data_IF_856614640185
#
_entry.id   IF_856614640185
#
_cell.length_a   1.000
_cell.length_b   1.000
_cell.length_c   1.000
_cell.angle_alpha   90.00
_cell.angle_beta   90.00
_cell.angle_gamma   90.00
#
_symmetry.space_group_name_H-M   'P 1'
#
loop_
_entity.id
_entity.type
_entity.pdbx_description
1 polymer ?
#
# COMPACT_ATOMS: atom_id res chain seq x y z
N UNK A 1 -23.30 2.49 -46.75
CA UNK A 1 -24.02 1.16 -45.57
C UNK A 1 -23.73 1.52 -44.53
N UNK A 2 -24.63 1.81 -43.68
CA UNK A 2 -24.56 2.36 -42.41
C UNK A 2 -25.10 1.14 -41.45
N UNK A 3 -24.30 0.58 -40.67
CA UNK A 3 -25.10 -0.45 -39.60
C UNK A 3 -25.20 0.42 -38.32
N UNK A 4 -26.61 0.78 -37.80
CA UNK A 4 -26.53 1.10 -36.56
C UNK A 4 -27.25 -0.49 -35.75
N UNK A 5 -26.30 -0.93 -35.03
CA UNK A 5 -26.66 -1.54 -33.73
C UNK A 5 -27.15 -1.47 -33.02
N UNK A 6 -28.20 -0.79 -32.64
CA UNK A 6 -28.66 -0.81 -31.34
C UNK A 6 -28.59 -1.92 -29.61
N UNK A 7 -27.60 -1.49 -29.07
CA UNK A 7 -27.88 -2.21 -28.29
C UNK A 7 -28.61 -2.04 -26.97
N UNK A 8 -29.88 -2.65 -26.63
CA UNK A 8 -30.74 -2.41 -25.57
C UNK A 8 -30.19 -3.03 -24.18
N UNK A 9 -29.95 -1.94 -23.49
CA UNK A 9 -29.38 -1.78 -22.12
C UNK A 9 -30.78 -2.59 -21.31
N UNK A 10 -30.55 -3.83 -20.94
CA UNK A 10 -31.44 -4.55 -19.77
C UNK A 10 -31.12 -3.34 -18.41
N UNK A 11 -32.61 -3.06 -18.10
CA UNK A 11 -32.45 -2.32 -16.90
C UNK A 11 -32.34 -3.33 -15.87
N UNK A 12 -31.14 -3.94 -15.30
CA UNK A 12 -31.35 -4.77 -13.93
C UNK A 12 -32.37 -4.18 -12.71
N UNK A 13 -32.87 -4.69 -12.01
CA UNK A 13 -33.50 -4.61 -11.19
C UNK A 13 -32.89 -4.08 -9.91
N UNK A 14 -32.74 -2.53 -9.08
CA UNK A 14 -31.84 -2.25 -7.98
C UNK A 14 -32.16 -3.20 -7.20
N UNK A 15 -30.43 -3.35 -6.33
CA UNK A 15 -30.72 -4.64 -5.54
C UNK A 15 -30.95 -4.04 -3.98
N UNK A 16 -31.80 -4.47 -3.32
CA UNK A 16 -32.67 -4.02 -1.93
C UNK A 16 -31.42 -3.90 -1.04
N UNK A 17 -30.94 -2.20 -0.62
CA UNK A 17 -29.98 -2.54 0.51
C UNK A 17 -30.57 -3.06 1.57
N UNK A 18 -29.43 -3.86 2.53
CA UNK A 18 -30.01 -4.21 3.53
C UNK A 18 -30.38 -3.07 4.40
N UNK A 19 -31.55 -3.09 5.22
CA UNK A 19 -31.84 -2.38 6.42
C UNK A 19 -30.93 -2.12 7.08
N UNK A 20 -30.35 -0.95 7.50
CA UNK A 20 -29.70 -0.52 8.26
C UNK A 20 -30.90 -0.87 9.99
N UNK A 21 -30.50 -2.20 10.13
CA UNK A 21 -30.89 -2.27 11.73
C UNK A 21 -30.31 -1.22 12.71
N UNK A 22 -30.44 0.10 13.58
CA UNK A 22 -30.45 0.73 13.65
C UNK A 22 -29.36 0.10 15.05
N UNK A 23 -28.46 -0.24 15.44
CA UNK A 23 -27.79 -0.69 16.62
C UNK A 23 -28.38 0.68 17.57
N UNK A 24 -28.91 0.72 18.78
CA UNK A 24 -28.55 1.20 19.74
C UNK A 24 -27.83 1.02 20.64
N UNK A 25 -26.37 2.23 20.36
CA UNK A 25 -25.67 2.22 21.31
C UNK A 25 -26.03 2.18 22.58
N UNK A 26 -26.85 1.40 22.94
CA UNK A 26 -26.91 1.91 24.90
C UNK A 26 -25.46 2.57 25.09
N UNK A 27 -25.64 3.80 25.77
CA UNK A 27 -24.83 4.74 26.96
C UNK A 27 -25.35 3.75 27.66
N UNK A 28 -24.23 2.87 28.09
CA UNK A 28 -23.59 2.15 29.44
C UNK A 28 -23.26 3.31 30.70
N UNK A 29 -24.09 3.82 30.34
CA UNK A 29 -23.73 4.79 32.40
C UNK A 29 -22.58 3.95 32.98
N UNK A 30 -21.43 3.96 34.07
CA UNK A 30 -21.03 3.41 34.75
C UNK A 30 -21.02 1.68 34.81
N UNK A 31 -19.92 1.00 34.30
CA UNK A 31 -20.17 -0.31 35.31
C UNK A 31 -18.53 -0.24 35.84
N UNK A 32 -18.23 -0.22 37.40
CA UNK A 32 -17.19 -0.67 37.88
C UNK A 32 -17.23 -2.22 37.70
N UNK A 33 -16.13 -2.67 36.55
CA UNK A 33 -15.78 -4.41 36.81
C UNK A 33 -15.30 -4.07 35.82
N UNK A 34 -13.97 -5.07 36.18
CA UNK A 34 -13.09 -5.61 35.75
C UNK A 34 -12.52 -6.00 33.96
N UNK A 35 -13.33 -4.64 33.14
CA UNK A 35 -12.74 -4.56 31.79
C UNK A 35 -11.69 -4.20 31.79
N UNK A 36 -10.59 -4.53 30.47
CA UNK A 36 -9.67 -3.89 30.32
C UNK A 36 -9.39 -1.85 30.27
N UNK A 37 -9.14 -1.46 30.64
CA UNK A 37 -8.85 0.16 31.03
C UNK A 37 -8.85 0.12 29.05
N UNK A 38 -9.23 0.81 28.48
CA UNK A 38 -9.15 0.71 27.23
C UNK A 38 -8.70 2.33 26.81
N UNK A 39 -8.62 3.23 27.35
CA UNK A 39 -7.90 4.24 27.93
C UNK A 39 -6.43 4.20 27.70
N UNK A 40 -5.95 3.34 28.71
CA UNK A 40 -4.64 3.47 29.28
C UNK A 40 -4.29 2.25 28.02
N UNK A 41 -4.96 1.30 27.61
CA UNK A 41 -4.36 0.53 26.35
C UNK A 41 -4.01 1.26 25.17
N UNK A 42 -4.91 2.13 24.44
CA UNK A 42 -4.70 3.08 23.58
C UNK A 42 -3.46 4.03 23.77
N UNK A 43 -3.15 4.61 25.02
CA UNK A 43 -2.21 5.36 25.36
C UNK A 43 -1.05 4.51 25.41
N UNK A 44 -0.68 3.02 25.52
CA UNK A 44 0.39 1.87 25.41
C UNK A 44 0.48 2.35 23.83
N UNK A 45 -0.14 1.59 22.94
CA UNK A 45 -0.10 1.26 22.18
C UNK A 45 0.37 2.76 21.35
N UNK A 46 -0.07 3.92 21.48
CA UNK A 46 0.78 5.27 21.18
C UNK A 46 2.17 4.97 21.80
N UNK A 47 2.33 4.75 22.76
CA UNK A 47 4.12 4.96 23.29
C UNK A 47 4.94 4.16 22.30
N UNK A 48 3.78 3.04 22.37
CA UNK A 48 4.57 1.75 21.73
C UNK A 48 5.41 1.92 20.41
N UNK A 49 4.39 2.18 18.97
CA UNK A 49 4.65 2.63 18.29
C UNK A 49 5.60 3.46 18.12
N UNK A 50 5.43 5.09 19.28
CA UNK A 50 6.64 6.28 19.14
C UNK A 50 7.77 5.53 19.57
N UNK A 51 8.21 4.91 20.36
CA UNK A 51 9.45 3.81 21.21
C UNK A 51 9.71 3.36 19.55
N UNK A 52 8.93 2.57 18.99
CA UNK A 52 9.73 1.74 17.90
C UNK A 52 9.95 2.69 16.56
N UNK A 53 9.53 3.83 16.11
CA UNK A 53 9.80 4.70 15.37
C UNK A 53 10.60 5.65 15.61
N UNK A 54 10.91 6.06 17.40
CA UNK A 54 12.63 6.63 17.46
C UNK A 54 13.60 5.51 17.47
N UNK A 55 13.64 4.15 17.32
CA UNK A 55 14.77 3.11 17.45
C UNK A 55 14.85 2.96 15.80
N UNK A 56 14.18 3.55 15.38
CA UNK A 56 14.94 3.83 13.48
C UNK A 56 16.06 4.80 13.37
N UNK A 57 16.08 5.75 14.25
CA UNK A 57 16.82 6.88 14.16
C UNK A 57 18.28 5.96 14.35
N UNK A 58 18.59 4.58 15.26
CA UNK A 58 19.91 3.90 15.04
C UNK A 58 20.09 3.16 14.12
N UNK A 59 18.99 3.00 12.83
CA UNK A 59 19.42 1.96 11.80
C UNK A 59 19.63 2.77 10.86
N UNK A 60 19.50 4.06 10.82
CA UNK A 60 19.84 5.46 9.38
C UNK A 60 20.97 4.88 9.01
N UNK A 61 22.07 4.26 8.68
CA UNK A 61 23.64 4.26 8.37
C UNK A 61 23.96 3.80 6.56
N UNK A 62 25.11 3.75 6.45
CA UNK A 62 25.29 3.62 5.15
C UNK A 62 24.52 3.07 4.52
N UNK A 63 23.57 2.37 4.37
CA UNK A 63 22.95 1.13 3.40
C UNK A 63 22.10 2.17 2.97
N UNK A 64 21.02 2.99 4.03
CA UNK A 64 20.16 4.11 3.62
C UNK A 64 20.33 5.36 3.05
N UNK A 65 21.16 5.57 3.45
CA UNK A 65 22.04 7.00 2.39
C UNK A 65 22.50 6.40 0.71
N UNK A 66 22.88 5.13 0.82
CA UNK A 66 23.08 4.44 -0.92
C UNK A 66 21.67 4.15 -1.55
N UNK A 67 20.73 3.69 -0.82
CA UNK A 67 19.70 3.58 -1.12
C UNK A 67 18.73 5.15 -1.56
N UNK A 68 19.27 6.36 -0.74
CA UNK A 68 18.82 7.42 -1.12
C UNK A 68 19.80 7.88 -2.17
N UNK A 69 20.87 7.93 -2.85
CA UNK A 69 21.39 7.69 -3.82
C UNK A 69 21.08 7.16 -4.89
N UNK A 70 20.63 6.30 -5.00
CA UNK A 70 20.03 5.48 -5.95
C UNK A 70 18.99 5.89 -6.83
N UNK A 71 17.73 6.60 -5.49
CA UNK A 71 16.40 6.89 -5.96
C UNK A 71 16.64 8.81 -6.69
N UNK A 72 17.36 8.92 -5.95
CA UNK A 72 17.98 10.30 -6.34
C UNK A 72 18.79 10.69 -7.30
N UNK A 73 19.64 9.81 -8.31
CA UNK A 73 20.43 9.48 -8.78
C UNK A 73 19.39 8.92 -10.15
N UNK A 74 18.47 8.60 -10.24
CA UNK A 74 17.36 8.38 -10.73
C UNK A 74 16.61 8.85 -11.83
N UNK A 75 17.06 8.85 -13.16
CA UNK A 75 16.81 9.65 -14.67
C UNK A 75 15.45 9.41 -15.27
N UNK A 76 14.74 7.89 -14.67
CA UNK A 76 13.32 7.90 -15.41
C UNK A 76 12.22 8.10 -14.05
N UNK A 77 11.88 7.10 -13.43
CA UNK A 77 10.78 6.84 -12.77
C UNK A 77 10.97 5.44 -11.40
N UNK A 78 10.58 5.89 -10.29
CA UNK A 78 10.84 4.93 -9.46
C UNK A 78 8.99 4.20 -9.37
N UNK A 79 10.00 2.57 -9.64
CA UNK A 79 8.74 1.67 -9.74
C UNK A 79 8.80 1.03 -8.29
N UNK A 80 7.61 1.37 -8.02
CA UNK A 80 7.40 0.83 -6.30
C UNK A 80 6.33 -0.75 -6.28
N UNK A 81 7.13 -1.71 -5.77
CA UNK A 81 6.53 -2.83 -5.54
C UNK A 81 6.35 -3.44 -4.51
N UNK A 82 5.19 -4.26 -4.54
CA UNK A 82 4.98 -4.86 -2.80
C UNK A 82 3.60 -5.71 -2.89
N UNK A 83 3.77 -6.93 -2.17
CA UNK A 83 2.64 -7.66 -2.48
C UNK A 83 1.53 -7.63 -0.85
N UNK A 84 0.49 -7.86 -1.30
CA UNK A 84 -0.71 -7.35 -0.02
C UNK A 84 -0.72 -6.12 1.01
N UNK A 85 -0.62 -6.09 2.15
CA UNK A 85 -0.06 -5.45 2.95
C UNK A 85 0.69 -4.42 2.54
N UNK A 86 2.17 -5.19 2.18
CA UNK A 86 3.16 -4.14 1.79
C UNK A 86 3.15 -3.48 0.68
N UNK A 87 2.11 -4.31 -0.70
CA UNK A 87 1.58 -3.69 -1.87
C UNK A 87 0.91 -2.43 -1.36
N UNK A 88 0.00 -2.21 -0.65
CA UNK A 88 -0.78 -1.19 -0.15
C UNK A 88 -0.03 0.09 0.62
N UNK A 89 1.03 -0.37 1.37
CA UNK A 89 2.47 0.58 1.27
C UNK A 89 2.98 1.10 0.24
N UNK A 90 3.35 0.30 -0.69
CA UNK A 90 3.85 0.52 -1.91
C UNK A 90 3.67 1.79 -2.80
N UNK A 91 1.99 1.03 -3.13
CA UNK A 91 0.80 1.98 -3.95
C UNK A 91 1.13 3.82 -3.22
N UNK A 92 1.09 3.85 -1.46
CA UNK A 92 1.04 4.88 -0.96
C UNK A 92 2.53 5.55 -1.26
N UNK A 93 3.62 4.50 -1.22
CA UNK A 93 4.57 5.75 -1.20
C UNK A 93 5.01 6.23 -2.64
N UNK A 94 4.66 5.19 -3.87
CA UNK A 94 4.41 5.61 -5.18
C UNK A 94 3.55 6.93 -5.41
N UNK A 95 2.34 6.96 -4.78
CA UNK A 95 1.51 8.39 -4.81
C UNK A 95 2.50 9.54 -4.21
N UNK A 96 3.07 9.12 -3.14
CA UNK A 96 3.81 10.46 -2.36
C UNK A 96 4.95 10.91 -3.48
N UNK A 97 5.69 10.05 -3.62
CA UNK A 97 6.78 10.49 -4.42
C UNK A 97 6.67 11.13 -5.37
N UNK A 98 5.10 10.69 -6.25
CA UNK A 98 4.82 11.47 -7.56
C UNK A 98 4.23 12.90 -7.00
N UNK A 99 3.77 12.79 -5.97
CA UNK A 99 3.24 14.43 -5.55
C UNK A 99 4.37 15.26 -5.07
N UNK A 100 5.62 14.84 -4.53
CA UNK A 100 6.80 15.60 -4.03
C UNK A 100 7.48 15.76 -5.51
N UNK A 101 7.26 15.58 -6.36
CA UNK A 101 7.90 15.98 -7.66
C UNK A 101 8.89 14.95 -8.12
N UNK A 102 8.80 13.38 -7.53
CA UNK A 102 9.38 12.47 -8.41
C UNK A 102 8.68 11.46 -9.08
N UNK A 103 8.92 11.46 -10.52
CA UNK A 103 7.72 10.46 -11.30
C UNK A 103 8.37 9.05 -10.12
N UNK A 104 6.56 8.37 -9.92
CA UNK A 104 7.29 7.09 -9.54
C UNK A 104 5.66 6.51 -9.65
N UNK A 105 5.66 4.88 -10.24
CA UNK A 105 4.23 3.90 -10.32
C UNK A 105 4.25 2.91 -9.37
N UNK A 106 3.16 2.28 -8.61
CA UNK A 106 2.99 1.24 -8.27
C UNK A 106 3.01 0.22 -9.18
N UNK A 107 3.79 -1.20 -9.07
CA UNK A 107 3.36 -2.35 -10.37
C UNK A 107 3.23 -3.28 -8.83
N UNK A 108 1.93 -3.93 -9.34
CA UNK A 108 2.33 -5.15 -8.89
C UNK A 108 2.78 -6.51 -9.33
N UNK A 109 3.45 -7.47 -8.45
CA UNK A 109 4.70 -8.15 -8.73
C UNK A 109 3.97 -9.28 -9.89
N UNK A 110 2.68 -9.68 -9.37
CA UNK A 110 2.32 -10.55 -10.13
C UNK A 110 1.45 -9.85 -11.46
N UNK A 111 1.68 -8.72 -11.70
CA UNK A 111 0.72 -8.09 -13.14
C UNK A 111 2.22 -7.98 -13.74
N UNK A 112 3.30 -7.46 -13.36
CA UNK A 112 4.69 -7.38 -13.82
C UNK A 112 5.06 -8.76 -14.55
N UNK A 113 4.99 -10.13 -14.08
CA UNK A 113 4.81 -11.32 -14.09
C UNK A 113 4.15 -11.72 -15.70
N UNK A 114 3.15 -10.83 -16.28
CA UNK A 114 2.25 -11.15 -16.93
C UNK A 114 2.21 -10.43 -17.56
N UNK A 115 3.13 -9.10 -17.84
CA UNK A 115 3.40 -8.62 -18.94
C UNK A 115 3.64 -7.07 -18.61
N UNK A 116 3.24 -7.00 -17.62
CA UNK A 116 3.47 -5.33 -17.14
C UNK A 116 4.78 -4.79 -17.07
N UNK A 117 6.09 -6.20 -16.46
CA UNK A 117 7.28 -5.89 -16.78
C UNK A 117 7.57 -4.79 -17.74
N UNK A 118 7.44 -4.81 -18.98
CA UNK A 118 7.35 -4.08 -19.94
C UNK A 118 7.37 -2.33 -19.82
N UNK A 119 6.74 -2.35 -18.22
CA UNK A 119 6.80 -0.87 -18.01
C UNK A 119 8.29 -0.21 -17.85
N UNK A 120 9.46 -1.20 -17.41
CA UNK A 120 10.48 -1.35 -16.51
C UNK A 120 11.51 -0.06 -17.94
N UNK A 121 12.08 0.64 -18.05
CA UNK A 121 13.15 1.66 -18.82
C UNK A 121 14.48 1.80 -18.56
N UNK A 122 15.48 1.82 -19.21
CA UNK A 122 16.69 1.82 -18.72
C UNK A 122 16.71 3.66 -17.95
N UNK A 123 17.27 3.85 -16.83
CA UNK A 123 17.32 4.71 -15.77
C UNK A 123 16.06 4.64 -15.09
N UNK A 124 15.34 3.71 -15.03
CA UNK A 124 14.48 3.75 -14.06
C UNK A 124 14.99 2.99 -12.47
N UNK A 125 14.18 3.25 -11.51
CA UNK A 125 14.82 2.51 -10.17
C UNK A 125 13.74 1.88 -9.47
N UNK A 126 13.87 0.80 -8.94
CA UNK A 126 12.79 -0.69 -8.65
C UNK A 126 12.98 0.06 -6.99
N UNK A 127 12.41 -0.35 -6.55
CA UNK A 127 11.97 -0.35 -4.66
C UNK A 127 10.61 -1.28 -4.25
N UNK A 128 11.75 -2.41 -3.76
CA UNK A 128 10.54 -3.56 -3.20
C UNK A 128 10.36 -3.61 -1.89
N UNK A 129 9.11 -3.97 -1.40
CA UNK A 129 8.52 -3.46 0.00
C UNK A 129 8.34 -4.95 0.66
N UNK A 130 9.18 -5.52 1.21
CA UNK A 130 8.72 -6.90 2.15
C UNK A 130 9.20 -6.99 3.18
N UNK A 131 7.88 -7.25 4.12
CA UNK A 131 8.40 -7.46 5.66
C UNK A 131 9.37 -8.83 5.97
N UNK A 132 9.28 -10.27 4.84
CA UNK A 132 9.67 -10.96 5.51
C UNK A 132 11.26 -11.04 4.51
N UNK A 133 11.40 -10.48 3.31
CA UNK A 133 12.11 -10.72 1.97
C UNK A 133 11.82 -11.82 1.26
N UNK A 134 11.11 -12.62 1.68
CA UNK A 134 11.01 -13.78 1.01
C UNK A 134 9.43 -13.84 0.05
N UNK A 135 8.67 -13.32 -0.37
CA UNK A 135 7.83 -13.04 -1.41
C UNK A 135 8.46 -13.54 -2.42
N UNK A 136 7.87 -14.90 -3.10
CA UNK A 136 8.26 -15.63 -4.19
C UNK A 136 7.78 -14.81 -5.53
N UNK A 137 6.53 -14.07 -5.83
CA UNK A 137 6.21 -12.96 -6.80
C UNK A 137 7.73 -12.11 -7.00
N UNK A 138 8.35 -11.16 -5.80
CA UNK A 138 8.98 -10.03 -5.51
C UNK A 138 10.63 -10.68 -6.34
N UNK A 139 10.57 -11.94 -5.59
CA UNK A 139 11.71 -12.59 -6.11
C UNK A 139 11.88 -12.91 -7.11
N UNK A 140 10.87 -13.12 -7.83
CA UNK A 140 10.96 -13.55 -9.27
C UNK A 140 11.00 -12.78 -10.16
N UNK A 141 10.67 -11.07 -9.60
CA UNK A 141 10.30 -10.01 -10.37
C UNK A 141 11.68 -9.70 -10.51
N UNK A 142 12.38 -9.67 -9.13
CA UNK A 142 13.38 -9.43 -9.46
C UNK A 142 14.54 -9.73 -10.26
N UNK A 143 14.43 -11.50 -10.58
CA UNK A 143 15.06 -12.60 -11.37
C UNK A 143 15.28 -11.97 -12.70
N UNK A 144 14.07 -11.20 -13.04
CA UNK A 144 13.39 -11.35 -14.29
C UNK A 144 14.32 -9.65 -14.62
N UNK A 145 14.21 -8.45 -13.65
CA UNK A 145 15.26 -7.58 -14.11
C UNK A 145 16.50 -7.06 -13.99
#
# INVERSE_FOLDING_TARGET
MTVRTKAKLARGKPLARPSQAKRKVAARGGTTGNGPDLLALARHVVRTEAAAVAALESRLGAEFLHAVEILAACRGKVIVSGVGKSGLIAHKLAATLTSTGTPAVFLHPADALHGDAGLFRPGDAALFISKSGGSEELLALLQYL
#
